data_IF_890410184390
#
_entry.id   IF_890410184390
#
_cell.length_a   1.000
_cell.length_b   1.000
_cell.length_c   1.000
_cell.angle_alpha   90.00
_cell.angle_beta   90.00
_cell.angle_gamma   90.00
#
_symmetry.space_group_name_H-M   'P 1'
#
loop_
_entity.id
_entity.type
_entity.pdbx_description
1 polymer ?
2 polymer ?
#
# COMPACT_ATOMS: atom_id res chain seq x y z
N UNK A 16 -8.67 -26.56 -26.45
CA UNK A 16 -8.28 -25.21 -26.03
C UNK A 16 -9.50 -24.36 -25.72
N UNK A 17 -9.47 -23.71 -24.56
CA UNK A 17 -10.59 -22.85 -24.14
C UNK A 17 -10.67 -21.57 -24.97
N UNK A 18 -9.53 -21.07 -25.42
CA UNK A 18 -9.48 -19.93 -26.32
C UNK A 18 -8.15 -19.98 -27.06
N UNK A 19 -7.99 -19.09 -28.03
CA UNK A 19 -6.76 -19.02 -28.81
C UNK A 19 -5.75 -18.13 -28.11
N UNK A 20 -4.55 -18.68 -27.90
CA UNK A 20 -3.46 -18.06 -27.16
C UNK A 20 -2.40 -17.44 -28.06
N UNK A 21 -2.64 -17.39 -29.36
CA UNK A 21 -1.65 -16.84 -30.29
C UNK A 21 -1.36 -15.38 -29.97
N UNK A 22 -0.07 -15.07 -29.86
CA UNK A 22 0.37 -13.73 -29.51
C UNK A 22 0.04 -12.72 -30.60
N UNK A 23 -0.66 -11.65 -30.22
CA UNK A 23 -1.02 -10.57 -31.14
C UNK A 23 -0.17 -9.33 -30.91
N UNK A 24 0.90 -9.43 -30.13
CA UNK A 24 1.76 -8.29 -29.89
C UNK A 24 2.93 -8.67 -29.00
N UNK A 25 3.78 -7.67 -28.74
CA UNK A 25 4.96 -7.87 -27.90
C UNK A 25 4.57 -8.33 -26.50
N UNK A 26 5.36 -9.25 -25.96
CA UNK A 26 5.29 -9.60 -24.54
C UNK A 26 5.60 -8.40 -23.66
N UNK A 27 4.98 -8.39 -22.46
CA UNK A 27 5.26 -7.41 -21.43
C UNK A 27 5.58 -8.11 -20.12
N UNK A 28 6.53 -7.54 -19.36
CA UNK A 28 6.90 -8.03 -18.03
C UNK A 28 6.34 -7.10 -16.96
N UNK A 29 5.51 -7.63 -16.07
CA UNK A 29 4.84 -6.85 -15.04
C UNK A 29 5.49 -7.04 -13.68
N UNK A 30 5.60 -5.94 -12.95
CA UNK A 30 6.04 -5.92 -11.56
C UNK A 30 5.53 -4.61 -10.97
N UNK A 31 5.37 -4.59 -9.65
CA UNK A 31 4.81 -3.41 -9.00
C UNK A 31 5.53 -2.12 -9.42
N UNK A 32 6.87 -2.14 -9.40
CA UNK A 32 7.64 -0.93 -9.64
C UNK A 32 8.26 -0.89 -11.03
N UNK A 33 7.71 -1.65 -11.97
CA UNK A 33 8.29 -1.71 -13.31
C UNK A 33 8.22 -0.36 -13.99
N UNK A 34 7.03 0.24 -14.03
CA UNK A 34 6.85 1.53 -14.68
C UNK A 34 7.66 2.63 -14.02
N UNK A 35 7.94 2.47 -12.72
CA UNK A 35 8.67 3.47 -11.94
C UNK A 35 10.16 3.14 -11.84
N UNK A 36 10.68 2.36 -12.80
CA UNK A 36 12.09 1.96 -12.89
C UNK A 36 12.58 1.27 -11.62
N UNK A 37 11.70 0.49 -10.98
CA UNK A 37 11.98 -0.21 -9.73
C UNK A 37 12.22 0.74 -8.56
N UNK A 38 11.79 1.99 -8.70
CA UNK A 38 12.03 3.03 -7.70
C UNK A 38 10.75 3.31 -6.92
N UNK A 39 10.86 3.32 -5.60
CA UNK A 39 9.77 3.72 -4.71
C UNK A 39 10.17 5.02 -4.01
N UNK A 40 9.35 6.05 -4.17
CA UNK A 40 9.61 7.38 -3.60
C UNK A 40 8.74 7.59 -2.37
N UNK A 41 9.35 8.09 -1.30
CA UNK A 41 8.63 8.40 -0.07
C UNK A 41 8.86 9.88 0.20
N UNK A 42 7.76 10.63 0.34
CA UNK A 42 7.82 12.04 0.73
C UNK A 42 7.19 12.17 2.11
N UNK A 43 7.96 12.69 3.06
CA UNK A 43 7.57 12.82 4.46
C UNK A 43 7.65 14.28 4.83
N UNK A 44 6.55 14.85 5.29
CA UNK A 44 6.52 16.26 5.65
C UNK A 44 7.23 16.52 6.98
N UNK A 45 8.24 17.40 6.94
CA UNK A 45 9.10 17.68 8.09
C UNK A 45 8.32 17.97 9.35
N UNK A 46 7.06 18.41 9.20
CA UNK A 46 6.18 18.64 10.35
C UNK A 46 5.79 17.34 11.04
N UNK A 47 5.47 16.29 10.28
CA UNK A 47 5.07 15.05 10.93
C UNK A 47 6.26 14.36 11.56
N UNK A 48 7.45 14.49 10.96
CA UNK A 48 8.68 14.04 11.60
C UNK A 48 8.97 14.81 12.88
N UNK A 49 8.73 16.13 12.87
CA UNK A 49 8.97 16.93 14.07
C UNK A 49 8.04 16.52 15.21
N UNK A 50 6.77 16.24 14.88
CA UNK A 50 5.86 15.75 15.92
C UNK A 50 6.32 14.40 16.44
N UNK A 51 6.82 13.55 15.56
CA UNK A 51 7.33 12.24 15.98
C UNK A 51 8.48 12.41 16.97
N UNK A 52 9.43 13.30 16.67
CA UNK A 52 10.56 13.51 17.57
C UNK A 52 10.11 14.09 18.91
N UNK A 53 9.14 15.00 18.89
CA UNK A 53 8.63 15.57 20.14
C UNK A 53 8.07 14.46 21.03
N UNK A 54 7.23 13.60 20.45
CA UNK A 54 6.65 12.50 21.22
C UNK A 54 7.74 11.56 21.73
N UNK A 55 8.77 11.32 20.90
CA UNK A 55 9.83 10.41 21.32
C UNK A 55 10.58 10.99 22.52
N UNK A 56 10.81 12.31 22.51
CA UNK A 56 11.60 12.89 23.59
C UNK A 56 10.81 12.89 24.89
N UNK A 57 9.49 13.12 24.79
CA UNK A 57 8.64 13.05 25.99
C UNK A 57 8.70 11.64 26.58
N UNK A 58 8.53 10.62 25.72
CA UNK A 58 8.59 9.24 26.18
C UNK A 58 9.95 8.98 26.82
N UNK A 59 11.02 9.44 26.17
CA UNK A 59 12.39 9.21 26.61
C UNK A 59 12.68 9.88 27.94
N UNK A 60 11.86 10.85 28.33
CA UNK A 60 12.08 11.57 29.57
C UNK A 60 11.08 11.17 30.65
N UNK A 61 10.03 10.44 30.29
CA UNK A 61 9.04 10.02 31.27
C UNK A 61 9.52 8.85 32.11
N UNK A 62 10.52 8.10 31.66
CA UNK A 62 11.09 7.03 32.45
C UNK A 62 12.57 6.90 32.13
N UNK A 63 13.34 6.51 33.15
CA UNK A 63 14.79 6.60 33.09
C UNK A 63 15.49 5.24 33.01
N UNK A 64 14.84 4.15 33.44
CA UNK A 64 15.47 2.84 33.30
C UNK A 64 15.17 2.25 31.92
N UNK A 65 14.03 2.60 31.34
CA UNK A 65 13.63 2.11 30.02
C UNK A 65 14.56 2.77 29.00
N UNK A 66 15.30 1.96 28.24
CA UNK A 66 16.00 2.58 27.13
C UNK A 66 15.04 3.27 26.15
N UNK A 67 15.53 4.36 25.59
CA UNK A 67 14.84 5.25 24.66
C UNK A 67 14.34 4.73 23.31
N UNK A 68 13.55 3.67 23.22
CA UNK A 68 13.01 3.33 21.91
C UNK A 68 11.51 3.64 21.90
N UNK A 69 11.11 4.67 21.16
CA UNK A 69 9.70 5.02 20.98
C UNK A 69 8.98 4.18 19.93
N UNK A 70 7.68 3.92 20.16
CA UNK A 70 6.87 3.16 19.22
C UNK A 70 5.73 4.06 18.73
N UNK A 71 5.74 4.47 17.46
CA UNK A 71 4.63 5.26 16.93
C UNK A 71 4.10 4.68 15.62
N UNK A 72 3.21 5.43 14.96
CA UNK A 72 2.74 5.15 13.62
C UNK A 72 2.87 6.46 12.85
N UNK A 73 3.27 6.39 11.58
CA UNK A 73 3.06 7.47 10.61
C UNK A 73 1.92 7.11 9.64
N UNK A 74 1.19 8.13 9.20
CA UNK A 74 0.08 7.94 8.28
C UNK A 74 0.33 8.66 6.95
N UNK A 75 0.10 7.93 5.85
CA UNK A 75 0.33 8.46 4.52
C UNK A 75 -0.78 8.14 3.54
N UNK A 76 -0.61 8.64 2.31
CA UNK A 76 -1.50 8.37 1.19
C UNK A 76 -0.67 7.87 0.02
N UNK A 77 -1.27 7.00 -0.81
CA UNK A 77 -0.59 6.42 -1.97
C UNK A 77 -1.03 7.15 -3.22
N UNK A 78 -0.07 7.71 -3.95
CA UNK A 78 -0.33 8.49 -5.16
C UNK A 78 0.50 7.95 -6.31
N UNK A 79 -0.05 8.02 -7.53
CA UNK A 79 0.60 7.52 -8.73
C UNK A 79 0.59 8.64 -9.77
N UNK A 80 1.77 9.07 -10.20
CA UNK A 80 1.95 10.34 -10.90
C UNK A 80 1.75 10.18 -12.41
N UNK A 81 2.13 11.23 -13.15
CA UNK A 81 1.97 11.26 -14.61
C UNK A 81 2.57 10.06 -15.31
N UNK A 82 3.77 9.62 -14.93
CA UNK A 82 4.35 8.53 -15.71
C UNK A 82 4.50 7.28 -14.85
N UNK A 83 3.41 6.90 -14.19
CA UNK A 83 3.32 5.69 -13.38
C UNK A 83 4.40 5.70 -12.30
N UNK A 84 4.62 6.87 -11.72
CA UNK A 84 5.60 7.03 -10.64
C UNK A 84 4.91 6.87 -9.30
N UNK A 85 5.33 5.89 -8.50
CA UNK A 85 4.62 5.59 -7.27
C UNK A 85 5.25 6.44 -6.17
N UNK A 86 4.42 7.19 -5.43
CA UNK A 86 4.89 8.01 -4.32
C UNK A 86 4.02 7.80 -3.09
N UNK A 87 4.65 7.60 -1.94
CA UNK A 87 3.94 7.54 -0.68
C UNK A 87 4.12 8.89 0.01
N UNK A 88 3.02 9.59 0.28
CA UNK A 88 3.06 10.90 0.90
C UNK A 88 2.67 10.71 2.36
N UNK A 89 3.66 10.74 3.25
CA UNK A 89 3.44 10.52 4.68
C UNK A 89 3.38 11.89 5.33
N UNK A 90 2.24 12.21 5.97
CA UNK A 90 2.10 13.56 6.51
C UNK A 90 1.35 13.59 7.83
N UNK A 91 1.12 12.46 8.49
CA UNK A 91 0.37 12.47 9.74
C UNK A 91 1.08 11.53 10.71
N UNK A 92 1.32 12.01 11.92
CA UNK A 92 1.84 11.19 13.00
C UNK A 92 0.69 10.81 13.92
N UNK A 93 0.73 9.59 14.43
CA UNK A 93 -0.33 9.11 15.28
C UNK A 93 0.36 8.26 16.32
N UNK A 94 0.37 8.70 17.58
CA UNK A 94 1.03 7.89 18.61
C UNK A 94 0.40 6.52 18.80
N UNK A 95 -0.90 6.39 18.57
CA UNK A 95 -1.55 5.10 18.69
C UNK A 95 -2.08 4.79 20.08
N UNK A 96 -2.91 3.75 20.14
CA UNK A 96 -3.53 3.25 21.35
C UNK A 96 -2.94 1.89 21.73
N UNK A 97 -3.04 1.56 23.01
CA UNK A 97 -2.73 0.22 23.49
C UNK A 97 -4.03 -0.47 23.84
N UNK A 98 -4.22 -1.68 23.33
CA UNK A 98 -5.41 -2.48 23.63
C UNK A 98 -4.97 -3.83 24.18
N UNK A 99 -5.85 -4.44 24.98
CA UNK A 99 -5.55 -5.71 25.63
C UNK A 99 -6.66 -6.69 25.30
N UNK A 100 -6.33 -7.72 24.50
CA UNK A 100 -7.27 -8.80 24.22
C UNK A 100 -7.33 -9.81 25.36
N UNK A 101 -6.39 -9.76 26.30
CA UNK A 101 -6.27 -10.64 27.45
C UNK A 101 -5.96 -12.09 27.06
N UNK A 102 -5.58 -12.33 25.80
CA UNK A 102 -5.07 -13.65 25.44
C UNK A 102 -3.69 -13.86 26.06
N UNK A 103 -2.79 -12.90 25.89
CA UNK A 103 -1.52 -12.87 26.57
C UNK A 103 -1.43 -11.66 27.47
N UNK A 104 -0.60 -11.74 28.52
CA UNK A 104 -0.51 -10.65 29.48
C UNK A 104 0.03 -9.37 28.84
N UNK A 105 0.92 -9.50 27.86
CA UNK A 105 1.51 -8.33 27.22
C UNK A 105 0.46 -7.53 26.47
N UNK A 106 0.41 -6.23 26.73
CA UNK A 106 -0.53 -5.37 26.04
C UNK A 106 -0.09 -5.18 24.58
N UNK A 107 -1.05 -4.82 23.73
CA UNK A 107 -0.77 -4.66 22.32
C UNK A 107 -0.75 -3.18 21.94
N UNK A 108 0.05 -2.89 20.93
CA UNK A 108 0.33 -1.56 20.40
C UNK A 108 -0.31 -1.42 19.02
N UNK A 109 -1.25 -0.51 18.87
CA UNK A 109 -1.98 -0.40 17.60
C UNK A 109 -2.08 1.07 17.22
N UNK A 110 -2.32 1.35 15.92
CA UNK A 110 -2.47 2.75 15.51
C UNK A 110 -3.68 3.38 16.18
N UNK A 111 -3.70 4.72 16.17
CA UNK A 111 -4.79 5.42 16.84
C UNK A 111 -6.13 5.10 16.16
N UNK A 112 -6.27 5.47 14.89
CA UNK A 112 -7.50 5.26 14.12
C UNK A 112 -7.18 4.88 12.68
N UNK A 113 -7.37 3.62 12.30
CA UNK A 113 -7.05 3.25 10.92
C UNK A 113 -8.12 3.84 9.99
N UNK A 114 -7.70 4.76 9.11
CA UNK A 114 -8.61 5.33 8.11
C UNK A 114 -8.53 4.52 6.83
N UNK A 115 -9.65 4.23 6.16
CA UNK A 115 -9.53 3.62 4.82
C UNK A 115 -8.81 4.57 3.88
N UNK A 116 -7.81 4.04 3.19
CA UNK A 116 -6.92 4.79 2.33
C UNK A 116 -5.65 5.26 3.00
N UNK A 117 -5.48 4.97 4.29
CA UNK A 117 -4.30 5.37 5.05
C UNK A 117 -3.22 4.31 4.86
N UNK A 118 -2.02 4.73 4.46
CA UNK A 118 -0.87 3.85 4.60
C UNK A 118 -0.36 3.96 6.03
N UNK A 119 -0.31 2.82 6.73
CA UNK A 119 0.15 2.75 8.11
C UNK A 119 1.62 2.34 8.09
N UNK A 120 2.49 3.22 8.58
CA UNK A 120 3.92 2.92 8.60
C UNK A 120 4.35 2.87 10.07
N UNK A 121 4.62 1.69 10.63
CA UNK A 121 5.15 1.66 12.00
C UNK A 121 6.47 2.41 12.08
N UNK A 122 6.57 3.29 13.08
CA UNK A 122 7.75 4.15 13.25
C UNK A 122 8.40 3.80 14.58
N UNK A 123 9.62 3.31 14.52
CA UNK A 123 10.45 3.06 15.68
C UNK A 123 11.58 4.07 15.73
N UNK A 125 14.89 5.80 18.21
CA UNK A 125 15.73 5.73 19.41
C UNK A 125 16.91 6.69 19.31
N UNK A 126 17.30 7.26 20.44
CA UNK A 126 18.49 8.08 20.46
C UNK A 126 19.70 7.15 20.33
N UNK A 127 20.58 7.43 19.36
CA UNK A 127 21.76 6.58 19.20
C UNK A 127 22.67 6.69 20.42
N UNK A 128 23.25 5.56 20.81
CA UNK A 128 24.13 5.56 21.98
C UNK A 128 25.33 6.48 21.75
N UNK A 129 26.25 6.05 20.88
CA UNK A 129 27.45 6.82 20.61
C UNK A 129 27.56 7.13 19.12
N UNK A 130 27.54 6.09 18.30
CA UNK A 130 27.59 6.18 16.85
C UNK A 130 27.16 4.87 16.26
N UNK A 131 26.27 4.93 15.26
CA UNK A 131 25.76 3.72 14.62
C UNK A 131 25.86 3.91 13.11
N UNK A 132 26.99 3.45 12.55
CA UNK A 132 27.15 3.42 11.09
C UNK A 132 26.24 2.38 10.48
N UNK A 133 26.25 1.18 11.03
CA UNK A 133 25.38 0.13 10.56
C UNK A 133 23.92 0.46 10.80
N UNK A 134 23.15 0.43 9.72
CA UNK A 134 21.72 0.70 9.77
C UNK A 134 21.00 -0.60 9.49
N UNK A 135 20.09 -0.96 10.38
CA UNK A 135 19.25 -2.14 10.24
C UNK A 135 17.80 -1.69 10.28
N UNK A 136 17.20 -1.35 9.14
CA UNK A 136 15.84 -0.82 9.20
C UNK A 136 14.92 -2.01 9.00
N UNK A 137 13.69 -1.90 9.49
CA UNK A 137 12.72 -2.97 9.33
C UNK A 137 13.43 -4.29 9.63
N UNK A 138 13.93 -4.41 10.87
CA UNK A 138 14.59 -5.67 11.20
C UNK A 138 13.64 -6.86 11.06
N UNK A 139 14.25 -8.05 10.96
CA UNK A 139 13.52 -9.28 10.75
C UNK A 139 12.71 -9.70 11.96
N UNK A 140 13.15 -9.31 13.15
CA UNK A 140 12.40 -9.62 14.36
C UNK A 140 11.04 -8.95 14.36
N UNK A 141 10.94 -7.73 13.85
CA UNK A 141 9.62 -7.13 13.80
C UNK A 141 9.06 -6.97 12.40
N UNK A 142 9.89 -6.53 11.45
CA UNK A 142 9.43 -6.46 10.06
C UNK A 142 9.08 -7.82 9.52
N UNK A 143 9.86 -8.85 9.84
CA UNK A 143 9.56 -10.15 9.27
C UNK A 143 8.19 -10.64 9.71
N UNK A 144 7.89 -10.53 11.00
CA UNK A 144 6.57 -10.88 11.48
C UNK A 144 5.50 -10.02 10.82
N UNK A 145 5.75 -8.71 10.71
CA UNK A 145 4.76 -7.83 10.11
C UNK A 145 4.49 -8.20 8.65
N UNK A 146 5.53 -8.57 7.91
CA UNK A 146 5.37 -8.93 6.50
C UNK A 146 4.69 -10.27 6.36
N UNK A 147 4.94 -11.20 7.27
CA UNK A 147 4.21 -12.46 7.27
C UNK A 147 2.72 -12.19 7.44
N UNK A 148 2.39 -11.31 8.39
CA UNK A 148 0.99 -10.90 8.58
C UNK A 148 0.44 -10.22 7.33
N UNK A 149 1.27 -9.39 6.67
CA UNK A 149 0.83 -8.69 5.46
C UNK A 149 0.47 -9.67 4.37
N UNK A 150 1.33 -10.66 4.11
CA UNK A 150 1.06 -11.60 3.04
C UNK A 150 -0.10 -12.52 3.42
N UNK A 151 -0.26 -12.79 4.71
CA UNK A 151 -1.40 -13.57 5.16
C UNK A 151 -2.71 -12.83 4.88
N UNK A 152 -2.70 -11.50 5.05
CA UNK A 152 -3.85 -10.67 4.72
C UNK A 152 -4.08 -10.65 3.21
N UNK A 153 -3.00 -10.59 2.43
CA UNK A 153 -3.11 -10.60 0.97
C UNK A 153 -3.70 -11.91 0.45
N UNK A 154 -3.44 -13.03 1.12
CA UNK A 154 -3.96 -14.31 0.66
C UNK A 154 -5.46 -14.47 0.89
N UNK A 155 -6.01 -13.88 1.94
CA UNK A 155 -7.35 -14.18 2.41
C UNK A 155 -8.34 -13.04 2.22
N UNK A 156 -7.87 -11.85 1.81
CA UNK A 156 -8.76 -10.71 1.68
C UNK A 156 -9.83 -10.95 0.62
N UNK A 157 -11.01 -10.42 0.91
CA UNK A 157 -12.16 -10.43 0.03
C UNK A 157 -12.50 -9.04 -0.49
N UNK A 158 -11.64 -8.06 -0.26
CA UNK A 158 -12.00 -6.71 -0.61
C UNK A 158 -11.47 -6.42 -2.01
N UNK A 159 -11.86 -5.27 -2.54
CA UNK A 159 -11.36 -4.87 -3.86
C UNK A 159 -9.85 -4.78 -3.82
N UNK A 160 -9.25 -4.96 -5.00
CA UNK A 160 -7.80 -4.85 -5.08
C UNK A 160 -7.38 -3.48 -4.60
N UNK A 161 -6.40 -3.45 -3.70
CA UNK A 161 -5.90 -2.23 -3.10
C UNK A 161 -4.39 -2.30 -3.15
N UNK A 162 -3.76 -1.30 -3.78
CA UNK A 162 -2.32 -1.29 -3.85
C UNK A 162 -1.71 -1.23 -2.46
N UNK A 163 -2.39 -0.61 -1.50
CA UNK A 163 -1.85 -0.54 -0.14
C UNK A 163 -1.71 -1.91 0.54
N UNK A 164 -2.47 -2.91 0.14
CA UNK A 164 -2.30 -4.23 0.74
C UNK A 164 -1.06 -4.94 0.21
N UNK A 166 2.30 -3.81 0.00
CA UNK A 166 3.63 -3.47 0.50
C UNK A 166 3.60 -3.22 2.00
N UNK A 167 4.71 -3.52 2.68
CA UNK A 167 4.85 -3.27 4.12
C UNK A 167 6.10 -2.43 4.38
N UNK A 168 5.89 -1.22 4.91
CA UNK A 168 6.93 -0.21 5.10
C UNK A 168 7.10 0.14 6.58
N UNK A 169 8.34 0.23 7.05
CA UNK A 169 8.64 0.58 8.43
C UNK A 169 9.76 1.61 8.42
N UNK A 170 9.84 2.41 9.49
CA UNK A 170 10.89 3.44 9.55
C UNK A 170 11.55 3.39 10.92
N UNK A 171 12.88 3.38 10.92
CA UNK A 171 13.69 3.56 12.12
C UNK A 171 14.37 4.92 12.06
N UNK A 172 14.24 5.69 13.12
CA UNK A 172 14.79 7.04 13.20
C UNK A 172 15.67 7.18 14.43
N UNK A 173 16.93 7.56 14.23
CA UNK A 173 17.79 7.87 15.36
C UNK A 173 17.95 9.38 15.43
N UNK A 174 17.62 9.97 16.59
CA UNK A 174 17.58 11.41 16.75
C UNK A 174 18.48 11.89 17.88
N UNK A 175 18.78 13.19 17.82
CA UNK A 175 19.59 13.88 18.83
C UNK A 175 19.09 15.31 18.92
N UNK A 176 19.03 15.80 20.16
CA UNK A 176 18.60 17.16 20.48
C UNK A 176 19.70 17.91 21.21
N UNK A 177 20.04 19.09 20.71
CA UNK A 177 20.89 19.98 21.49
C UNK A 177 20.19 21.31 21.64
N UNK A 178 20.90 22.34 22.14
CA UNK A 178 20.25 23.61 22.38
C UNK A 178 19.81 24.28 21.08
N UNK A 179 20.48 23.96 19.98
CA UNK A 179 20.26 24.69 18.73
C UNK A 179 19.25 23.99 17.83
N UNK A 180 19.36 22.67 17.66
CA UNK A 180 18.61 22.02 16.60
C UNK A 180 18.34 20.57 16.97
N UNK A 181 17.42 19.96 16.23
CA UNK A 181 17.17 18.52 16.23
C UNK A 181 17.73 17.89 14.96
N UNK A 182 18.58 16.87 15.12
CA UNK A 182 19.14 16.14 13.98
C UNK A 182 18.59 14.72 14.02
N UNK A 183 18.20 14.20 12.84
CA UNK A 183 17.61 12.86 12.74
C UNK A 183 18.18 12.10 11.53
N UNK A 184 18.61 10.85 11.76
CA UNK A 184 18.94 9.91 10.69
C UNK A 184 17.75 8.97 10.49
N UNK A 185 17.12 9.07 9.33
CA UNK A 185 15.91 8.32 8.99
C UNK A 185 16.27 7.20 8.03
N UNK A 186 16.01 5.96 8.46
CA UNK A 186 16.16 4.77 7.62
C UNK A 186 14.77 4.17 7.43
N UNK A 187 14.27 4.24 6.19
CA UNK A 187 12.95 3.75 5.83
C UNK A 187 13.09 2.56 4.89
N UNK A 188 12.41 1.47 5.25
CA UNK A 188 12.54 0.23 4.53
C UNK A 188 11.17 -0.34 4.19
N UNK A 189 11.11 -1.04 3.06
CA UNK A 189 9.86 -1.60 2.53
C UNK A 189 10.13 -2.99 2.00
N UNK A 190 9.10 -3.83 2.07
CA UNK A 190 9.10 -5.14 1.42
C UNK A 190 7.83 -5.28 0.58
N UNK A 191 7.94 -6.11 -0.46
CA UNK A 191 6.90 -6.28 -1.48
C UNK A 191 7.15 -7.55 -2.29
N UNK A 192 6.11 -8.20 -2.81
CA UNK A 192 6.29 -9.42 -3.61
C UNK A 192 7.05 -9.16 -4.91
N UNK A 193 7.97 -10.07 -5.23
CA UNK A 193 8.84 -9.96 -6.39
C UNK A 193 8.26 -10.54 -7.68
N UNK A 194 7.17 -11.31 -7.59
CA UNK A 194 6.64 -12.05 -8.74
C UNK A 194 6.46 -11.16 -9.97
N UNK A 195 7.05 -11.58 -11.09
CA UNK A 195 6.84 -10.96 -12.39
C UNK A 195 5.70 -11.67 -13.13
N UNK A 196 4.75 -10.88 -13.66
CA UNK A 196 3.68 -11.41 -14.49
C UNK A 196 4.05 -11.32 -15.97
N UNK A 197 4.11 -12.46 -16.65
CA UNK A 197 4.29 -12.44 -18.10
C UNK A 197 2.95 -12.21 -18.79
N UNK A 198 2.88 -11.20 -19.66
CA UNK A 198 1.63 -10.85 -20.31
C UNK A 198 1.79 -10.83 -21.84
N UNK A 199 0.87 -11.50 -22.52
CA UNK A 199 0.91 -11.66 -23.97
C UNK A 199 -0.39 -11.12 -24.54
N UNK A 200 -0.37 -10.18 -25.48
CA UNK A 200 -1.62 -9.75 -26.11
C UNK A 200 -2.18 -10.87 -26.98
N UNK A 201 -3.49 -11.09 -26.88
CA UNK A 201 -4.15 -12.17 -27.60
C UNK A 201 -5.37 -11.62 -28.33
N UNK A 202 -5.93 -12.44 -29.21
CA UNK A 202 -7.11 -12.06 -29.96
C UNK A 202 -8.33 -11.94 -29.04
N UNK A 203 -9.29 -11.10 -29.40
CA UNK A 203 -10.48 -10.90 -28.54
C UNK A 203 -11.32 -12.17 -28.42
N UNK A 204 -11.96 -12.31 -27.26
CA UNK A 204 -12.80 -13.46 -26.94
C UNK A 204 -14.21 -12.94 -26.71
N UNK A 205 -15.21 -13.72 -27.15
CA UNK A 205 -16.59 -13.29 -27.01
C UNK A 205 -16.98 -13.17 -25.54
N UNK A 206 -17.65 -12.07 -25.20
CA UNK A 206 -18.13 -11.80 -23.86
C UNK A 206 -19.66 -11.72 -23.92
N UNK A 207 -20.31 -12.46 -23.04
CA UNK A 207 -21.78 -12.35 -22.96
C UNK A 207 -22.16 -10.91 -22.62
N UNK A 208 -23.02 -10.26 -23.40
CA UNK A 208 -23.32 -8.83 -23.19
C UNK A 208 -24.28 -8.59 -22.03
N UNK A 209 -23.87 -9.00 -20.83
CA UNK A 209 -24.63 -8.71 -19.63
C UNK A 209 -24.54 -7.23 -19.28
N UNK A 210 -25.29 -6.85 -18.24
CA UNK A 210 -25.35 -5.44 -17.84
C UNK A 210 -23.97 -4.94 -17.42
N UNK A 211 -23.21 -5.79 -16.72
CA UNK A 211 -21.86 -5.40 -16.31
C UNK A 211 -20.97 -5.20 -17.53
N UNK A 212 -21.02 -6.13 -18.50
CA UNK A 212 -20.23 -5.97 -19.72
C UNK A 212 -20.63 -4.72 -20.49
N UNK A 213 -21.93 -4.38 -20.48
CA UNK A 213 -22.38 -3.21 -21.23
C UNK A 213 -21.92 -1.93 -20.54
N UNK A 214 -21.92 -1.91 -19.21
CA UNK A 214 -21.47 -0.72 -18.49
C UNK A 214 -19.95 -0.60 -18.56
N UNK A 215 -19.27 -1.74 -18.70
CA UNK A 215 -17.82 -1.80 -18.80
C UNK A 215 -17.32 -1.32 -20.16
N UNK A 216 -18.03 -1.65 -21.23
CA UNK A 216 -17.58 -1.12 -22.51
C UNK A 216 -18.04 0.32 -22.74
N UNK A 217 -18.83 0.86 -21.82
CA UNK A 217 -19.33 2.21 -21.93
C UNK A 217 -18.25 3.20 -21.57
N UNK A 218 -18.60 4.20 -20.74
CA UNK A 218 -17.74 5.33 -20.37
C UNK A 218 -16.52 4.88 -19.55
N UNK A 225 -13.78 8.94 -14.71
CA UNK A 225 -13.86 9.18 -13.27
C UNK A 225 -12.54 8.86 -12.59
N UNK A 226 -11.69 8.10 -13.30
CA UNK A 226 -10.34 7.76 -12.84
C UNK A 226 -10.37 6.99 -11.52
N UNK A 227 -11.37 6.14 -11.36
CA UNK A 227 -11.44 5.19 -10.26
C UNK A 227 -11.18 3.77 -10.79
N UNK A 228 -10.25 3.06 -10.15
CA UNK A 228 -9.95 1.72 -10.60
C UNK A 228 -10.99 0.76 -10.02
N UNK A 229 -11.40 -0.22 -10.81
CA UNK A 229 -12.16 -1.36 -10.33
C UNK A 229 -11.73 -2.61 -11.07
N UNK A 230 -11.99 -3.77 -10.44
CA UNK A 230 -11.56 -5.03 -11.02
C UNK A 230 -12.56 -6.12 -10.63
N UNK A 231 -12.49 -7.23 -11.35
CA UNK A 231 -13.31 -8.39 -11.06
C UNK A 231 -12.67 -9.68 -11.54
N UNK A 232 -13.49 -10.69 -11.75
CA UNK A 232 -13.04 -12.02 -12.11
C UNK A 232 -13.79 -12.49 -13.34
N UNK A 233 -13.25 -13.48 -14.04
CA UNK A 233 -13.82 -13.93 -15.31
C UNK A 233 -14.30 -15.36 -15.16
N UNK A 234 -15.61 -15.56 -15.38
CA UNK A 234 -16.32 -16.84 -15.43
C UNK A 234 -16.68 -17.22 -16.87
N UNK A 235 -17.25 -18.41 -17.03
CA UNK A 235 -17.61 -18.97 -18.33
C UNK A 235 -18.92 -19.73 -18.18
N UNK A 236 -19.77 -19.67 -19.21
CA UNK A 236 -21.08 -20.31 -19.17
C UNK A 236 -21.14 -21.55 -20.06
N UNK A 237 -22.34 -22.13 -20.16
CA UNK A 237 -22.51 -23.37 -20.91
C UNK A 237 -22.20 -23.21 -22.38
N UNK A 238 -22.49 -22.04 -22.96
CA UNK A 238 -22.19 -21.77 -24.36
C UNK A 238 -20.73 -21.43 -24.61
N UNK A 239 -19.88 -21.59 -23.61
CA UNK A 239 -18.45 -21.26 -23.71
C UNK A 239 -18.27 -19.79 -24.07
N UNK A 240 -19.13 -18.96 -23.51
CA UNK A 240 -19.05 -17.51 -23.62
C UNK A 240 -18.57 -16.93 -22.29
N UNK A 241 -17.85 -15.82 -22.36
CA UNK A 241 -17.25 -15.26 -21.16
C UNK A 241 -18.25 -14.38 -20.43
N UNK A 242 -18.30 -14.54 -19.10
CA UNK A 242 -19.13 -13.74 -18.22
C UNK A 242 -18.25 -13.00 -17.22
N UNK A 243 -18.41 -11.67 -17.15
CA UNK A 243 -17.63 -10.87 -16.22
C UNK A 243 -18.33 -10.85 -14.88
N UNK A 244 -17.55 -10.95 -13.80
CA UNK A 244 -18.08 -11.08 -12.45
C UNK A 244 -17.45 -10.06 -11.54
N UNK A 245 -18.27 -9.47 -10.66
CA UNK A 245 -17.82 -8.56 -9.63
C UNK A 245 -17.01 -9.30 -8.57
N UNK A 246 -16.09 -8.56 -7.94
CA UNK A 246 -15.24 -9.14 -6.92
C UNK A 246 -16.00 -9.47 -5.63
N UNK A 247 -17.28 -9.10 -5.57
CA UNK A 247 -18.12 -9.36 -4.40
C UNK A 247 -19.17 -10.45 -4.63
N UNK A 248 -19.20 -11.06 -5.81
CA UNK A 248 -20.20 -12.09 -6.11
C UNK A 248 -19.96 -13.33 -5.25
N UNK A 249 -20.94 -13.73 -4.42
CA UNK A 249 -20.72 -14.91 -3.56
C UNK A 249 -20.54 -16.23 -4.31
N UNK A 250 -20.95 -16.31 -5.58
CA UNK A 250 -20.71 -17.52 -6.36
C UNK A 250 -19.23 -17.78 -6.63
N UNK A 251 -18.37 -16.79 -6.37
CA UNK A 251 -16.93 -16.90 -6.62
C UNK A 251 -16.27 -18.05 -5.88
N UNK A 252 -16.87 -18.55 -4.79
CA UNK A 252 -16.20 -19.57 -3.97
C UNK A 252 -16.04 -20.89 -4.71
N UNK A 253 -16.92 -21.20 -5.66
CA UNK A 253 -16.80 -22.46 -6.37
C UNK A 253 -17.05 -22.34 -7.87
N UNK A 254 -17.40 -21.16 -8.37
CA UNK A 254 -17.54 -20.98 -9.83
C UNK A 254 -16.18 -21.15 -10.50
N UNK A 255 -16.12 -21.79 -11.67
CA UNK A 255 -14.83 -21.96 -12.38
C UNK A 255 -14.34 -20.62 -12.93
N UNK A 256 -13.18 -20.18 -12.46
CA UNK A 256 -12.65 -18.87 -12.84
C UNK A 256 -11.46 -19.06 -13.76
N UNK A 257 -11.32 -18.18 -14.75
CA UNK A 257 -10.23 -18.26 -15.72
C UNK A 257 -9.41 -16.98 -15.81
N UNK A 258 -9.72 -15.98 -15.00
CA UNK A 258 -8.96 -14.74 -15.05
C UNK A 258 -9.74 -13.61 -14.41
N UNK A 259 -9.40 -12.39 -14.85
CA UNK A 259 -9.90 -11.18 -14.24
C UNK A 259 -10.23 -10.13 -15.30
N UNK A 260 -11.01 -9.12 -14.88
CA UNK A 260 -11.15 -7.92 -15.68
C UNK A 260 -10.78 -6.72 -14.81
N UNK A 261 -10.18 -5.72 -15.45
CA UNK A 261 -9.70 -4.50 -14.82
C UNK A 261 -10.12 -3.32 -15.68
N UNK A 262 -10.57 -2.24 -15.05
CA UNK A 262 -11.02 -1.06 -15.77
C UNK A 262 -10.34 0.19 -15.21
N UNK A 263 -10.16 1.20 -16.06
CA UNK A 263 -9.72 2.49 -15.57
C UNK A 263 -8.23 2.76 -15.48
N UNK A 264 -7.39 2.10 -16.29
CA UNK A 264 -5.97 2.41 -16.31
C UNK A 264 -5.57 2.88 -17.71
N UNK A 265 -4.40 3.50 -17.80
CA UNK A 265 -3.92 3.99 -19.09
C UNK A 265 -3.20 2.90 -19.87
N UNK A 266 -2.42 2.06 -19.20
CA UNK A 266 -1.70 1.00 -19.88
C UNK A 266 -1.57 -0.18 -18.93
N UNK A 267 -0.94 -1.25 -19.42
CA UNK A 267 -0.71 -2.43 -18.59
C UNK A 267 0.37 -2.20 -17.55
N UNK A 268 1.14 -1.11 -17.68
CA UNK A 268 2.22 -0.82 -16.75
C UNK A 268 1.72 -0.20 -15.45
N UNK A 269 0.43 0.15 -15.36
CA UNK A 269 -0.10 0.69 -14.12
C UNK A 269 0.05 -0.35 -13.02
N UNK A 270 0.59 -0.01 -11.86
CA UNK A 270 0.81 -0.99 -10.80
C UNK A 270 -0.46 -1.68 -10.30
N UNK A 271 -1.63 -1.08 -10.55
CA UNK A 271 -2.86 -1.74 -10.16
C UNK A 271 -3.04 -3.06 -10.88
N UNK A 272 -2.56 -3.15 -12.13
CA UNK A 272 -2.69 -4.39 -12.88
C UNK A 272 -1.88 -5.52 -12.24
N UNK A 273 -0.60 -5.26 -11.94
CA UNK A 273 0.19 -6.26 -11.24
C UNK A 273 -0.44 -6.64 -9.91
N UNK A 274 -1.02 -5.67 -9.20
CA UNK A 274 -1.64 -5.98 -7.92
C UNK A 274 -2.85 -6.90 -8.08
N UNK A 275 -3.66 -6.67 -9.12
CA UNK A 275 -4.80 -7.55 -9.38
C UNK A 275 -4.37 -8.95 -9.79
N UNK A 276 -3.34 -9.05 -10.64
CA UNK A 276 -2.83 -10.37 -11.03
C UNK A 276 -2.36 -11.16 -9.83
N UNK A 278 -3.26 -10.75 -6.75
CA UNK A 278 -4.46 -11.09 -5.96
C UNK A 278 -5.18 -12.31 -6.50
N UNK A 279 -5.31 -12.42 -7.84
CA UNK A 279 -5.97 -13.59 -8.42
C UNK A 279 -5.19 -14.86 -8.15
N UNK A 280 -3.86 -14.80 -8.28
CA UNK A 280 -3.03 -15.98 -8.09
C UNK A 280 -3.04 -16.44 -6.63
N UNK A 281 -3.04 -15.49 -5.70
CA UNK A 281 -2.89 -15.84 -4.29
C UNK A 281 -4.19 -16.28 -3.64
N UNK A 282 -5.33 -15.77 -4.09
CA UNK A 282 -6.58 -15.94 -3.35
C UNK A 282 -6.93 -17.41 -3.18
N UNK A 283 -7.15 -17.82 -1.93
CA UNK A 283 -7.71 -19.12 -1.58
C UNK A 283 -9.21 -19.06 -1.30
N UNK A 284 -9.85 -17.89 -1.46
CA UNK A 284 -11.29 -17.83 -1.45
C UNK A 284 -11.90 -18.31 -2.75
N UNK A 285 -11.12 -18.33 -3.82
CA UNK A 285 -11.54 -18.86 -5.12
C UNK A 285 -10.97 -20.28 -5.20
N UNK A 286 -11.85 -21.26 -5.00
CA UNK A 286 -11.43 -22.66 -4.89
C UNK A 286 -11.52 -23.41 -6.21
N UNK A 287 -12.00 -22.76 -7.26
CA UNK A 287 -12.23 -23.39 -8.56
C UNK A 287 -11.54 -22.58 -9.65
N UNK A 288 -10.27 -22.25 -9.44
CA UNK A 288 -9.48 -21.52 -10.43
C UNK A 288 -8.92 -22.52 -11.43
N UNK A 289 -9.73 -22.84 -12.45
CA UNK A 289 -9.37 -23.82 -13.47
C UNK A 289 -8.35 -23.31 -14.48
N UNK A 290 -8.09 -22.00 -14.51
CA UNK A 290 -6.97 -21.43 -15.23
C UNK A 290 -6.15 -20.57 -14.28
N UNK A 291 -4.84 -20.81 -14.24
CA UNK A 291 -3.99 -20.17 -13.26
C UNK A 291 -2.68 -19.78 -13.93
N UNK A 292 -1.64 -19.57 -13.12
CA UNK A 292 -0.38 -19.07 -13.62
C UNK A 292 0.37 -20.06 -14.49
N UNK A 293 0.12 -21.36 -14.31
CA UNK A 293 0.83 -22.35 -15.10
C UNK A 293 0.20 -22.53 -16.47
N UNK A 294 -1.13 -22.53 -16.55
CA UNK A 294 -1.82 -22.66 -17.82
C UNK A 294 -1.96 -21.32 -18.55
N UNK A 295 -1.77 -20.20 -17.85
CA UNK A 295 -2.13 -18.91 -18.40
C UNK A 295 -3.58 -18.57 -18.09
N UNK A 296 -3.82 -17.34 -17.64
CA UNK A 296 -5.16 -16.86 -17.34
C UNK A 296 -5.40 -15.56 -18.07
N UNK A 297 -6.66 -15.18 -18.19
CA UNK A 297 -7.03 -14.07 -19.06
C UNK A 297 -7.12 -12.78 -18.24
N UNK A 298 -6.72 -11.67 -18.86
CA UNK A 298 -6.88 -10.33 -18.32
C UNK A 298 -7.63 -9.50 -19.36
N UNK A 299 -8.81 -9.01 -18.97
CA UNK A 299 -9.59 -8.08 -19.79
C UNK A 299 -9.35 -6.66 -19.30
N UNK A 300 -8.63 -5.86 -20.10
CA UNK A 300 -8.14 -4.55 -19.68
C UNK A 300 -8.95 -3.47 -20.40
N UNK A 301 -9.78 -2.75 -19.66
CA UNK A 301 -10.55 -1.62 -20.19
C UNK A 301 -9.74 -0.35 -19.95
N UNK A 302 -8.95 0.02 -20.95
CA UNK A 302 -8.11 1.20 -20.89
C UNK A 302 -8.92 2.46 -21.17
N UNK A 303 -8.41 3.58 -20.66
CA UNK A 303 -9.03 4.89 -20.82
C UNK A 303 -8.79 5.50 -22.20
N UNK A 304 -7.90 4.92 -23.01
CA UNK A 304 -7.52 5.52 -24.27
C UNK A 304 -8.09 4.76 -25.47
N UNK A 305 -8.85 3.69 -25.23
CA UNK A 305 -9.44 2.88 -26.28
C UNK A 305 -10.89 2.61 -25.91
N UNK A 306 -11.78 2.53 -26.89
CA UNK A 306 -13.20 2.35 -26.55
C UNK A 306 -13.52 0.94 -26.10
N UNK A 307 -12.78 -0.06 -26.59
CA UNK A 307 -12.92 -1.48 -26.32
C UNK A 307 -11.72 -2.02 -25.55
N UNK A 308 -11.92 -3.06 -24.75
CA UNK A 308 -10.82 -3.60 -23.94
C UNK A 308 -9.79 -4.36 -24.77
N UNK A 309 -8.59 -4.45 -24.19
CA UNK A 309 -7.48 -5.25 -24.69
C UNK A 309 -7.46 -6.56 -23.91
N UNK A 310 -7.06 -7.62 -24.59
CA UNK A 310 -7.03 -8.95 -24.01
C UNK A 310 -5.60 -9.45 -23.87
N UNK A 311 -5.26 -9.98 -22.68
CA UNK A 311 -3.92 -10.49 -22.45
C UNK A 311 -4.03 -11.86 -21.78
N UNK A 312 -3.09 -12.73 -22.13
CA UNK A 312 -2.83 -13.99 -21.45
C UNK A 312 -1.61 -13.85 -20.56
N UNK A 313 -1.81 -14.03 -19.27
CA UNK A 313 -0.77 -13.89 -18.26
C UNK A 313 -0.34 -15.25 -17.74
N UNK A 314 0.96 -15.38 -17.45
CA UNK A 314 1.54 -16.61 -16.93
C UNK A 314 2.63 -16.25 -15.93
N UNK A 315 2.88 -17.16 -14.99
CA UNK A 315 4.00 -17.07 -14.04
C UNK A 315 4.58 -18.44 -13.75
N UNK A 316 5.93 -18.50 -13.64
CA UNK A 316 6.59 -19.79 -13.44
C UNK A 316 7.73 -19.78 -12.42
N UNK A 317 8.10 -18.64 -11.85
CA UNK A 317 9.23 -18.56 -10.91
C UNK A 317 8.89 -19.00 -9.50
N UNK A 318 9.60 -18.42 -8.53
CA UNK A 318 9.45 -18.77 -7.12
C UNK A 318 8.30 -17.97 -6.51
N UNK A 319 7.37 -18.68 -5.85
CA UNK A 319 6.14 -18.05 -5.37
C UNK A 319 6.30 -17.19 -4.12
N UNK A 320 7.18 -17.55 -3.17
CA UNK A 320 7.26 -16.81 -1.92
C UNK A 320 8.50 -15.94 -1.80
N UNK A 321 9.11 -15.55 -2.92
CA UNK A 321 10.25 -14.63 -2.94
C UNK A 321 9.76 -13.19 -3.04
N UNK A 322 10.46 -12.27 -2.36
CA UNK A 322 10.08 -10.86 -2.29
C UNK A 322 11.29 -9.94 -2.47
N UNK A 323 11.00 -8.75 -3.02
CA UNK A 323 11.88 -7.58 -3.11
C UNK A 323 11.74 -6.78 -1.81
N UNK A 324 12.81 -6.08 -1.45
CA UNK A 324 12.86 -5.27 -0.25
C UNK A 324 13.99 -4.26 -0.40
N UNK A 325 13.87 -3.16 0.32
CA UNK A 325 15.00 -2.26 0.40
C UNK A 325 14.79 -1.20 1.45
N UNK A 326 15.86 -0.43 1.67
CA UNK A 326 15.88 0.66 2.62
C UNK A 326 16.60 1.86 2.01
N UNK A 327 16.33 3.03 2.60
CA UNK A 327 17.01 4.28 2.27
C UNK A 327 17.19 5.04 3.58
N UNK A 328 18.21 5.87 3.66
CA UNK A 328 18.44 6.60 4.90
C UNK A 328 19.05 7.93 4.51
N UNK A 329 18.83 8.92 5.35
CA UNK A 329 19.40 10.24 5.15
C UNK A 329 19.37 11.00 6.46
N UNK A 330 20.27 11.96 6.60
CA UNK A 330 20.21 12.81 7.77
C UNK A 330 19.39 14.05 7.39
N UNK A 331 18.66 14.57 8.37
CA UNK A 331 17.99 15.86 8.25
C UNK A 331 18.31 16.69 9.49
N UNK A 332 18.50 18.00 9.31
CA UNK A 332 18.78 18.92 10.41
C UNK A 332 17.66 19.96 10.42
N UNK A 334 15.61 23.23 12.43
CA UNK A 334 15.60 24.27 13.44
C UNK A 334 14.61 23.92 14.54
N UNK A 335 14.91 24.39 15.76
CA UNK A 335 13.98 24.23 16.87
C UNK A 335 12.61 24.80 16.54
N UNK A 336 12.59 26.00 15.97
CA UNK A 336 11.33 26.66 15.62
C UNK A 336 10.92 26.21 14.24
N UNK A 337 9.71 25.65 14.14
CA UNK A 337 9.23 25.14 12.87
C UNK A 337 8.89 26.31 11.94
N UNK A 338 9.83 26.67 11.07
CA UNK A 338 9.54 27.65 10.03
C UNK A 338 8.23 27.28 9.35
N UNK A 339 7.38 28.28 9.12
CA UNK A 339 6.07 28.01 8.52
C UNK A 339 6.26 27.80 7.01
N UNK A 340 6.91 26.69 6.70
CA UNK A 340 7.13 26.20 5.36
C UNK A 340 6.49 24.83 5.23
N UNK A 341 6.50 24.31 4.01
CA UNK A 341 6.00 22.96 3.77
C UNK A 341 7.20 22.11 3.41
N UNK A 342 8.27 22.22 4.19
CA UNK A 342 9.45 21.40 3.95
C UNK A 342 9.13 19.93 4.18
N UNK A 343 9.77 19.09 3.38
CA UNK A 343 9.60 17.65 3.44
C UNK A 343 10.90 16.96 3.07
N UNK A 345 12.52 13.59 0.94
CA UNK A 345 12.26 12.60 -0.10
C UNK A 345 13.27 11.48 0.09
N UNK A 346 12.74 10.27 0.16
CA UNK A 346 13.47 9.01 0.24
C UNK A 346 13.16 8.17 -0.98
N UNK A 347 14.17 7.48 -1.50
CA UNK A 347 14.02 6.63 -2.67
C UNK A 347 14.13 5.15 -2.26
N UNK A 348 14.25 4.27 -3.26
CA UNK A 348 14.31 2.83 -3.06
C UNK A 348 15.59 2.33 -3.72
N UNK A 349 16.50 1.85 -2.88
CA UNK A 349 17.76 1.23 -3.26
C UNK A 349 17.79 -0.23 -2.84
N UNK A 350 17.25 -1.14 -3.64
CA UNK A 350 17.15 -2.52 -3.18
C UNK A 350 18.51 -3.20 -3.31
N UNK A 351 18.67 -4.25 -2.51
CA UNK A 351 19.86 -5.11 -2.52
C UNK A 351 20.46 -5.34 -3.91
N UNK B 48 -28.30 9.00 -7.13
CA UNK B 48 -28.52 10.18 -6.30
C UNK B 48 -28.14 9.93 -4.85
N UNK B 49 -28.62 8.79 -4.30
CA UNK B 49 -28.30 8.46 -2.91
C UNK B 49 -26.80 8.28 -2.73
N UNK B 50 -26.16 7.67 -3.72
CA UNK B 50 -24.72 7.41 -3.64
C UNK B 50 -23.95 8.72 -3.61
N UNK B 51 -24.40 9.71 -4.36
CA UNK B 51 -23.70 11.00 -4.40
C UNK B 51 -23.73 11.68 -3.04
N UNK B 52 -24.87 11.59 -2.34
CA UNK B 52 -24.99 12.22 -1.04
C UNK B 52 -24.26 11.41 0.03
N UNK B 53 -24.24 10.09 -0.11
CA UNK B 53 -23.48 9.28 0.83
C UNK B 53 -21.99 9.58 0.67
N UNK B 54 -21.54 9.73 -0.58
CA UNK B 54 -20.15 10.06 -0.85
C UNK B 54 -19.82 11.45 -0.32
N UNK B 55 -20.78 12.38 -0.43
CA UNK B 55 -20.59 13.70 0.16
C UNK B 55 -20.37 13.58 1.66
N UNK B 56 -21.20 12.77 2.33
CA UNK B 56 -21.06 12.55 3.76
C UNK B 56 -19.68 11.97 4.07
N UNK B 57 -19.22 11.02 3.25
CA UNK B 57 -17.91 10.42 3.47
C UNK B 57 -16.81 11.47 3.35
N UNK B 58 -16.92 12.35 2.34
CA UNK B 58 -15.94 13.41 2.17
C UNK B 58 -15.93 14.35 3.37
N UNK B 59 -17.12 14.68 3.87
CA UNK B 59 -17.23 15.53 5.04
C UNK B 59 -16.60 14.86 6.25
N UNK B 60 -16.74 13.54 6.34
CA UNK B 60 -16.16 12.81 7.46
C UNK B 60 -14.64 12.80 7.35
N UNK B 61 -14.11 12.63 6.12
CA UNK B 61 -12.67 12.68 5.94
C UNK B 61 -12.13 14.05 6.33
N UNK B 62 -12.89 15.11 6.00
CA UNK B 62 -12.49 16.46 6.39
C UNK B 62 -12.46 16.57 7.91
N UNK B 63 -13.53 16.09 8.57
CA UNK B 63 -13.61 16.10 10.02
C UNK B 63 -12.40 15.38 10.63
N UNK B 64 -12.06 14.22 10.07
CA UNK B 64 -10.92 13.45 10.57
C UNK B 64 -9.65 14.27 10.43
N UNK B 65 -9.50 14.98 9.31
CA UNK B 65 -8.29 15.76 9.08
C UNK B 65 -8.20 16.91 10.09
N UNK B 66 -9.33 17.55 10.37
CA UNK B 66 -9.34 18.66 11.30
C UNK B 66 -9.00 18.17 12.70
N UNK B 67 -9.58 17.05 13.13
CA UNK B 67 -9.31 16.56 14.48
C UNK B 67 -7.85 16.13 14.59
N UNK B 68 -7.32 15.55 13.52
CA UNK B 68 -5.92 15.16 13.50
C UNK B 68 -5.03 16.37 13.71
N UNK B 69 -5.30 17.45 12.97
CA UNK B 69 -4.45 18.64 13.06
C UNK B 69 -4.59 19.28 14.44
N UNK B 70 -5.80 19.24 15.00
CA UNK B 70 -6.00 19.76 16.36
C UNK B 70 -5.21 18.96 17.37
N UNK B 71 -5.17 17.63 17.19
CA UNK B 71 -4.42 16.79 18.11
C UNK B 71 -2.93 17.02 17.97
N UNK B 72 -2.46 17.21 16.73
CA UNK B 72 -1.04 17.52 16.54
C UNK B 72 -0.69 18.83 17.24
N UNK B 73 -1.58 19.82 17.16
CA UNK B 73 -1.31 21.10 17.82
C UNK B 73 -1.28 20.93 19.34
N UNK B 74 -2.22 20.15 19.88
CA UNK B 74 -2.19 19.86 21.31
C UNK B 74 -0.92 19.12 21.70
N UNK B 75 -0.46 18.19 20.86
CA UNK B 75 0.79 17.49 21.14
C UNK B 75 1.96 18.46 21.18
N UNK B 76 1.96 19.45 20.28
CA UNK B 76 3.04 20.44 20.29
C UNK B 76 2.97 21.28 21.55
N UNK B 77 1.75 21.66 21.96
CA UNK B 77 1.62 22.47 23.17
C UNK B 77 2.04 21.68 24.40
N UNK B 78 1.74 20.37 24.43
CA UNK B 78 2.18 19.56 25.55
C UNK B 78 3.69 19.46 25.59
N UNK B 79 4.32 19.28 24.43
CA UNK B 79 5.78 19.22 24.40
C UNK B 79 6.38 20.53 24.88
N UNK B 80 5.76 21.66 24.49
CA UNK B 80 6.23 22.96 24.93
C UNK B 80 6.12 23.11 26.44
N UNK B 81 4.99 22.67 27.02
CA UNK B 81 4.84 22.76 28.47
C UNK B 81 5.81 21.85 29.20
N UNK B 82 6.08 20.66 28.66
CA UNK B 82 7.03 19.78 29.33
C UNK B 82 8.42 20.40 29.28
N UNK B 83 8.76 21.05 28.16
CA UNK B 83 10.07 21.69 28.05
C UNK B 83 10.18 22.86 29.01
N UNK B 84 9.10 23.64 29.13
CA UNK B 84 9.05 24.74 30.09
C UNK B 84 9.14 24.20 31.52
N UNK B 85 8.71 22.95 31.73
CA UNK B 85 8.67 22.33 33.04
C UNK B 85 9.97 21.61 33.41
N UNK B 86 10.92 21.53 32.48
CA UNK B 86 12.20 20.88 32.75
C UNK B 86 12.96 21.55 33.89
#
# INVERSE_FOLDING_TARGET
GGSXATNENLPEIXTKLWDSKAQGEQEELHLLKGSDCNLTIDITEKCLRLAQRSAYQLHTETSATKRIQKFFLLGSLNINKDDRVIINIDRFDPGRIIDRKEGNKSLHVPTAVIPGDVIIPLSXQLACLGSEGVSPFSISEYYDAFQTLTKNLKLSCDSVDIKDXLSLKIHATYYVDSDEISINVTSGVVVPSALITAVPILPVSIVPTALARSLSGPLHLSNFQDTQKSGYVAINNSHNLLLVLDSDPKLSSIPLVGIWVDGVISIHHPYVWSACXRYLYSQRLTNKIRDGSTGFILVLYTQTRPKPEFWECSFSGKSDKFLYCQASDDIFXEKVAKTRNEYXRLQLVPNEFGENLYFQ
GESWQKRYDSLQKIVEKQQQKMDQLRSQVQSLEQEVAQEEGTSQALREEAQRRDSALQQLRTAVKELSVQNQDLIEKNLTLQEHLRQA
#
